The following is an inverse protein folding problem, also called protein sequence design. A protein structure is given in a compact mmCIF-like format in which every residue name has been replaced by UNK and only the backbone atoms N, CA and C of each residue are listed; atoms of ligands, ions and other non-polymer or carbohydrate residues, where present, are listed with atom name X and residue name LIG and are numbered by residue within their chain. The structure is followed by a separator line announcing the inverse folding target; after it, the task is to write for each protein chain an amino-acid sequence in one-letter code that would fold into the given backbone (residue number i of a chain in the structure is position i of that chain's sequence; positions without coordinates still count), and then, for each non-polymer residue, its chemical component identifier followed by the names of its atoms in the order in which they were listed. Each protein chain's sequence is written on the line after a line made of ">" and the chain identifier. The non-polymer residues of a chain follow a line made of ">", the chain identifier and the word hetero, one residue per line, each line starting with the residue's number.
data_IF_691830814479
#
_entry.id   IF_691830814479
#
_cell.length_a   1.000
_cell.length_b   1.000
_cell.length_c   1.000
_cell.angle_alpha   90.00
_cell.angle_beta   90.00
_cell.angle_gamma   90.00
#
_symmetry.space_group_name_H-M   'P 1'
#
loop_
_entity.id
_entity.type
_entity.pdbx_description
1 polymer ?
#
# COMPACT_ATOMS: atom_id res chain seq x y z
N UNK A 1 6.46 -3.12 -15.63
CA UNK A 1 7.95 -4.16 -14.12
C UNK A 1 6.52 -4.41 -12.82
N UNK A 2 7.06 -5.52 -12.18
CA UNK A 2 6.03 -5.90 -11.16
C UNK A 2 7.01 -5.90 -9.65
N UNK A 3 6.86 -5.46 -8.84
CA UNK A 3 7.51 -5.89 -7.54
C UNK A 3 5.96 -6.01 -6.06
N UNK A 4 6.38 -7.52 -5.55
CA UNK A 4 6.04 -7.17 -4.24
C UNK A 4 6.69 -7.14 -2.76
N UNK A 5 5.86 -6.95 -1.95
CA UNK A 5 6.81 -6.13 -0.47
C UNK A 5 5.61 -6.74 0.70
N UNK A 6 5.84 -7.29 1.62
CA UNK A 6 5.10 -7.50 2.50
C UNK A 6 5.20 -6.45 3.49
N UNK A 7 3.76 -6.12 3.98
CA UNK A 7 3.89 -5.49 5.48
C UNK A 7 2.97 -5.87 6.65
N UNK A 8 3.21 -6.26 7.60
CA UNK A 8 2.28 -6.47 8.61
C UNK A 8 1.16 -7.95 8.31
N UNK A 9 1.93 -8.88 7.11
CA UNK A 9 0.52 -10.35 7.04
C UNK A 9 0.05 -9.83 5.88
N UNK A 10 0.16 -8.52 5.17
CA UNK A 10 -0.26 -8.30 3.76
C UNK A 10 0.95 -8.47 2.81
N UNK A 11 0.64 -8.28 1.64
CA UNK A 11 1.41 -8.59 0.65
C UNK A 11 0.85 -7.34 -0.42
N UNK A 12 2.00 -5.89 -0.93
CA UNK A 12 1.67 -5.11 -1.98
C UNK A 12 2.01 -5.27 -2.95
N UNK A 13 0.86 -5.44 -3.83
CA UNK A 13 1.80 -5.24 -4.97
C UNK A 13 1.69 -4.59 -5.70
N UNK A 14 2.94 -4.12 -6.33
CA UNK A 14 3.20 -2.71 -7.36
C UNK A 14 3.19 -3.34 -8.67
N UNK A 15 2.77 -2.37 -9.20
CA UNK A 15 2.63 -2.70 -10.67
C UNK A 15 3.02 -1.24 -11.64
N UNK A 16 4.48 -0.98 -12.29
CA UNK A 16 5.01 0.07 -13.08
C UNK A 16 4.64 -0.17 -14.04
N UNK A 17 3.76 0.77 -14.81
CA UNK A 17 3.58 0.44 -16.85
C UNK A 17 4.59 1.89 -17.43
N UNK A 18 5.30 1.63 -18.07
CA UNK A 18 6.05 2.56 -19.09
C UNK A 18 5.26 3.36 -19.75
N UNK A 19 5.22 4.72 -19.27
CA UNK A 19 4.53 5.64 -20.22
C UNK A 19 5.60 6.51 -20.96
N UNK A 20 6.74 6.86 -20.45
CA UNK A 20 7.48 7.78 -21.09
C UNK A 20 9.08 7.05 -21.10
N UNK A 21 10.23 7.20 -21.99
CA UNK A 21 11.41 7.10 -21.25
C UNK A 21 11.82 7.38 -19.48
N UNK A 22 12.13 6.12 -18.75
CA UNK A 22 12.90 6.10 -17.53
C UNK A 22 11.34 6.96 -16.81
N UNK A 23 9.85 6.93 -17.05
CA UNK A 23 8.94 7.37 -16.18
C UNK A 23 7.33 6.36 -17.01
N UNK A 24 7.22 6.02 -15.28
CA UNK A 24 6.01 5.15 -15.13
C UNK A 24 4.92 5.04 -14.49
N UNK A 25 3.77 5.22 -15.21
CA UNK A 25 2.59 5.04 -13.71
C UNK A 25 2.94 4.04 -13.31
N UNK A 26 2.18 4.64 -11.91
CA UNK A 26 2.52 3.58 -10.84
C UNK A 26 0.93 3.10 -10.77
N UNK A 27 0.70 1.87 -10.37
CA UNK A 27 -0.07 0.89 -9.71
C UNK A 27 -0.04 0.25 -8.59
N UNK A 28 -0.96 0.23 -7.43
CA UNK A 28 -1.05 -1.05 -6.64
C UNK A 28 -2.15 -1.78 -5.94
N UNK A 29 -1.38 -2.41 -5.65
CA UNK A 29 -2.90 -3.68 -4.93
C UNK A 29 -2.49 -4.25 -3.74
N UNK A 30 -3.39 -4.88 -2.78
CA UNK A 30 -2.67 -5.68 -1.50
C UNK A 30 -3.63 -6.67 -1.48
N UNK A 31 -3.05 -7.46 -0.36
CA UNK A 31 -3.56 -8.82 -0.36
C UNK A 31 -3.21 -9.35 0.54
N UNK A 32 -4.10 -9.93 1.28
CA UNK A 32 -3.81 -10.20 2.77
C UNK A 32 -5.16 -11.49 3.52
N UNK A 33 -4.72 -11.34 4.93
CA UNK A 33 -5.92 -12.48 5.47
C UNK A 33 -7.31 -12.16 5.64
N UNK A 34 -7.47 -10.82 6.00
CA UNK A 34 -8.63 -10.14 6.15
C UNK A 34 -9.20 -9.19 4.81
N UNK A 35 -10.04 -9.23 5.39
CA UNK A 35 -11.06 -7.87 3.95
C UNK A 35 -12.25 -7.69 4.54
N UNK A 36 -11.64 -6.45 5.10
CA UNK A 36 -12.98 -5.57 5.76
C UNK A 36 -14.05 -4.95 4.96
N UNK A 37 -14.70 -5.10 5.20
CA UNK A 37 -16.09 -4.12 4.33
C UNK A 37 -15.50 -2.68 3.88
N UNK A 38 -16.04 -2.10 2.97
CA UNK A 38 -15.65 -1.14 2.44
C UNK A 38 -14.20 -0.31 2.68
N UNK A 39 -13.56 -1.17 2.29
CA UNK A 39 -12.15 -1.47 2.01
C UNK A 39 -11.44 -1.01 -0.07
N UNK A 40 -11.24 -0.25 -0.51
CA UNK A 40 -11.47 -0.87 -2.38
C UNK A 40 -9.85 -1.56 -2.54
N UNK A 41 -8.80 -0.57 -1.65
CA UNK A 41 -7.45 -1.49 -2.07
C UNK A 41 -7.21 -2.79 -1.73
N UNK A 42 -8.41 -3.78 -1.39
CA UNK A 42 -8.06 -5.17 -1.14
C UNK A 42 -8.48 -5.78 -2.85
N UNK A 43 -7.48 -6.77 -3.20
CA UNK A 43 -7.56 -7.37 -4.25
C UNK A 43 -7.89 -6.27 -5.95
N UNK A 44 -8.45 -4.87 -5.86
CA UNK A 44 -8.65 -4.26 -6.55
C UNK A 44 -7.21 -3.22 -6.78
N UNK A 45 -6.80 -3.41 -7.90
CA UNK A 45 -5.72 -2.53 -8.61
C UNK A 45 -5.84 -0.95 -8.91
N UNK A 46 -5.60 0.06 -7.86
CA UNK A 46 -5.50 1.52 -7.79
C UNK A 46 -4.57 1.98 -8.59
N UNK A 47 -4.90 2.95 -8.97
CA UNK A 47 -3.68 3.57 -10.14
C UNK A 47 -3.42 5.13 -8.76
N UNK A 48 -2.07 5.50 -8.40
CA UNK A 48 -1.81 6.53 -7.68
C UNK A 48 -1.40 7.37 -8.48
N UNK A 49 -2.40 8.32 -7.68
CA UNK A 49 -2.63 10.10 -8.48
C UNK A 49 -1.32 10.38 -8.32
N UNK A 50 -0.86 11.31 -9.06
CA UNK A 50 0.45 11.93 -9.55
C UNK A 50 1.73 11.54 -10.64
N UNK A 51 0.81 10.25 -10.72
CA UNK A 51 1.95 9.53 -11.64
C UNK A 51 1.19 10.25 -13.34
N UNK A 52 2.81 10.20 -14.21
CA UNK A 52 4.13 9.34 -13.96
C UNK A 52 5.22 9.53 -13.19
N UNK A 53 6.33 8.59 -12.43
CA UNK A 53 7.15 8.51 -11.66
C UNK A 53 8.16 7.95 -12.76
N UNK A 54 9.50 8.62 -11.90
CA UNK A 54 10.67 8.06 -12.22
C UNK A 54 10.49 6.67 -11.62
N UNK A 55 11.29 5.55 -11.95
CA UNK A 55 11.56 4.49 -11.43
C UNK A 55 12.10 3.92 -9.76
N UNK A 56 12.36 4.94 -9.33
CA UNK A 56 12.92 4.95 -8.26
C UNK A 56 11.47 5.57 -7.51
N UNK A 57 11.40 6.90 -7.57
CA UNK A 57 10.10 7.24 -6.86
C UNK A 57 9.00 6.65 -7.04
N UNK A 58 8.84 5.76 -8.14
CA UNK A 58 7.63 5.14 -8.24
C UNK A 58 7.71 3.48 -7.18
N UNK A 59 8.70 3.25 -6.83
CA UNK A 59 8.65 2.19 -5.79
C UNK A 59 8.99 2.96 -4.55
N UNK A 60 9.37 3.76 -4.47
CA UNK A 60 9.42 4.59 -2.68
C UNK A 60 7.33 4.76 -2.41
N UNK A 61 6.94 5.94 -3.34
CA UNK A 61 5.59 6.17 -3.31
C UNK A 61 5.03 4.77 -3.07
N UNK A 62 5.12 4.09 -4.09
CA UNK A 62 4.44 2.79 -3.71
C UNK A 62 4.41 2.03 -2.81
N UNK A 63 5.48 1.94 -2.44
CA UNK A 63 5.51 0.97 -1.15
C UNK A 63 5.11 1.96 0.31
N UNK A 64 5.46 2.98 0.32
CA UNK A 64 4.66 3.87 1.12
C UNK A 64 2.96 4.31 1.41
N UNK A 65 2.24 3.82 0.16
CA UNK A 65 1.17 4.20 -0.04
C UNK A 65 -0.03 2.74 0.25
N UNK A 66 1.41 1.48 0.17
CA UNK A 66 0.88 0.11 0.40
C UNK A 66 0.91 0.35 1.82
N UNK A 67 1.84 0.69 2.77
CA UNK A 67 1.75 0.56 3.87
C UNK A 67 0.69 1.21 4.72
N UNK A 68 0.48 2.55 4.34
CA UNK A 68 -0.41 3.51 4.66
C UNK A 68 -1.36 2.87 4.31
N UNK A 69 -2.16 1.96 3.58
CA UNK A 69 -2.99 1.68 3.31
C UNK A 69 -3.64 0.56 4.04
N UNK A 70 -2.56 -0.39 4.39
CA UNK A 70 -2.11 -1.56 5.57
C UNK A 70 -2.40 -1.12 6.71
N UNK A 71 -1.72 0.08 7.16
CA UNK A 71 -2.11 0.57 8.80
C UNK A 71 -4.42 0.77 8.89
N UNK A 72 -4.64 1.60 7.53
CA UNK A 72 -5.90 2.02 7.22
C UNK A 72 -7.20 0.64 7.53
N UNK A 73 -6.25 -0.28 7.02
CA UNK A 73 -7.31 -1.86 6.91
C UNK A 73 -7.13 -2.16 8.49
N UNK A 74 -5.64 -2.04 9.38
CA UNK A 74 -5.62 -2.75 10.61
C UNK A 74 -6.52 -1.67 11.39
N UNK A 75 -6.33 -0.61 11.13
CA UNK A 75 -6.92 0.37 12.16
C UNK A 75 -5.64 1.05 13.24
N UNK A 76 -6.29 1.76 14.09
CA UNK A 76 -5.53 2.06 15.46
C UNK A 76 -4.78 0.87 16.21
N UNK A 77 -3.73 0.31 16.30
CA UNK A 77 -3.39 -0.61 17.58
C UNK A 77 -4.36 -0.05 18.61
N UNK A 78 -5.06 -0.74 19.06
CA UNK A 78 -5.57 -0.73 20.67
C UNK A 78 -4.47 -0.30 21.53
N UNK A 79 -4.35 0.92 22.06
CA UNK A 79 -3.00 1.23 22.99
C UNK A 79 -3.87 0.87 24.54
N UNK A 80 -3.72 -0.56 25.03
CA UNK A 80 -3.77 -0.78 26.13
C UNK A 80 -3.83 -0.03 27.06
N UNK A 81 -4.99 1.07 27.75
CA UNK A 81 -5.19 1.86 28.80
C UNK A 81 -4.02 1.57 29.94
N UNK A 82 -2.96 2.02 30.18
CA UNK A 82 -2.22 2.13 30.87
C UNK A 82 -2.53 1.63 32.27
N UNK A 83 -2.45 0.61 32.92
CA UNK A 83 -3.00 0.36 33.87
C UNK A 83 -2.46 2.00 34.88
N UNK A 84 -3.25 2.39 35.43
CA UNK A 84 -3.61 3.69 36.46
C UNK A 84 -3.81 3.25 37.54
N UNK A 85 -2.77 2.38 37.84
CA UNK A 85 -2.09 1.61 39.52
C UNK A 85 -2.40 3.14 40.42
N UNK A 86 -3.37 3.00 41.05
CA UNK A 86 -4.00 4.16 42.49
C UNK A 86 -3.50 3.34 43.56
#
# INVERSE_FOLDING_TARGET
>A
MTRTTEYRGFEIHLQLIGTQKDMFDLWFSIDGPMKPPGVAAIGKRIKVHGSPFSRRWAHLIGELAGRAAVDVILGPEEESPATDER
#
